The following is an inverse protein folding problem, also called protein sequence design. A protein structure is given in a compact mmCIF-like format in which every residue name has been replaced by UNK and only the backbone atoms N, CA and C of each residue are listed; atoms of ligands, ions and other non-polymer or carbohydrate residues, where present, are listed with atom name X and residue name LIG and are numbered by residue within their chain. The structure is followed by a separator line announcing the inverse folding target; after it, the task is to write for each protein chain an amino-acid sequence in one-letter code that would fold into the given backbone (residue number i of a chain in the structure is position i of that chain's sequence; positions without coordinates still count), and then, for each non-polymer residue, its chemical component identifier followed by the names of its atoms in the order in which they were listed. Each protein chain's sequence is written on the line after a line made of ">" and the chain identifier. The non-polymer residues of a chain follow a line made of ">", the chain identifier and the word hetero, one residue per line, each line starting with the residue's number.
data_IF_826801930535
#
_entry.id   IF_826801930535
#
_cell.length_a   1.000
_cell.length_b   1.000
_cell.length_c   1.000
_cell.angle_alpha   90.00
_cell.angle_beta   90.00
_cell.angle_gamma   90.00
#
_symmetry.space_group_name_H-M   'P 1'
#
loop_
_entity.id
_entity.type
_entity.pdbx_description
1 polymer ?
#
# COMPACT_ATOMS: atom_id res chain seq x y z
N UNK A 1 -15.66 16.68 -17.98
CA UNK A 1 -16.24 16.17 -16.39
C UNK A 1 -17.44 16.01 -16.04
N UNK A 2 -17.61 14.70 -15.38
CA UNK A 2 -18.56 14.14 -14.88
C UNK A 2 -18.83 14.14 -13.45
N UNK A 3 -19.93 14.81 -13.13
CA UNK A 3 -20.70 14.42 -12.37
C UNK A 3 -22.50 14.01 -12.10
N UNK A 4 -22.15 13.11 -10.62
CA UNK A 4 -22.93 12.18 -10.89
C UNK A 4 -23.74 12.56 -8.95
N UNK A 5 -24.98 13.08 -8.76
CA UNK A 5 -25.70 13.10 -7.47
C UNK A 5 -26.07 12.09 -7.07
N UNK A 6 -25.27 10.69 -5.35
CA UNK A 6 -26.32 9.74 -4.91
C UNK A 6 -26.60 9.73 -3.99
N UNK A 7 -27.63 9.75 -3.36
CA UNK A 7 -28.12 9.85 -2.04
C UNK A 7 -27.11 8.63 -1.31
N UNK A 8 -26.33 9.55 -0.01
CA UNK A 8 -26.20 8.47 0.97
C UNK A 8 -27.01 7.36 1.51
N UNK A 9 -26.38 6.15 2.13
CA UNK A 9 -26.83 4.85 2.58
C UNK A 9 -27.30 5.43 3.97
N UNK A 10 -28.24 4.99 4.67
CA UNK A 10 -28.13 5.11 6.84
C UNK A 10 -26.70 4.72 7.07
N UNK A 11 -26.02 4.05 6.60
CA UNK A 11 -24.40 3.89 7.70
C UNK A 11 -23.47 4.58 6.99
N UNK A 12 -23.64 5.59 5.86
CA UNK A 12 -22.77 6.60 5.98
C UNK A 12 -22.44 6.50 4.11
N UNK A 13 -22.67 5.53 3.58
CA UNK A 13 -22.14 4.91 2.45
C UNK A 13 -22.54 5.46 0.97
N UNK A 14 -21.18 5.57 0.02
CA UNK A 14 -22.04 6.23 -1.78
C UNK A 14 -21.19 4.76 -2.11
N UNK A 15 -22.28 4.67 -3.50
CA UNK A 15 -21.35 3.85 -4.37
C UNK A 15 -21.09 4.59 -5.60
N UNK A 16 -19.66 4.38 -5.46
CA UNK A 16 -18.34 4.76 -6.97
C UNK A 16 -19.13 3.82 -8.45
N UNK A 17 -19.52 4.62 -9.29
CA UNK A 17 -19.98 4.05 -10.84
C UNK A 17 -18.75 3.11 -11.46
N UNK A 18 -19.22 2.21 -11.91
CA UNK A 18 -17.70 1.34 -12.04
C UNK A 18 -17.14 1.66 -13.00
N UNK A 19 -17.12 2.53 -13.98
CA UNK A 19 -16.84 3.23 -15.29
C UNK A 19 -15.56 4.09 -14.29
N UNK A 20 -15.65 4.95 -12.88
CA UNK A 20 -14.59 5.49 -12.23
C UNK A 20 -13.41 4.80 -12.02
N UNK A 21 -14.18 3.37 -11.67
CA UNK A 21 -13.05 2.88 -10.52
C UNK A 21 -12.70 1.48 -11.31
N UNK A 22 -12.89 1.22 -12.92
CA UNK A 22 -12.93 0.09 -13.30
C UNK A 22 -11.01 -0.29 -13.59
N UNK A 23 -10.62 0.93 -13.44
CA UNK A 23 -8.98 1.22 -13.21
C UNK A 23 -8.25 1.17 -12.47
N UNK A 24 -8.86 1.05 -11.25
CA UNK A 24 -8.48 0.69 -9.94
C UNK A 24 -8.00 -0.25 -9.87
N UNK A 25 -6.01 -0.45 -8.96
CA UNK A 25 -5.82 -1.80 -8.78
C UNK A 25 -6.52 -2.67 -7.05
N UNK A 26 -6.77 -1.09 -6.53
CA UNK A 26 -7.04 -1.42 -5.27
C UNK A 26 -8.29 -1.32 -4.96
N UNK A 27 -9.00 -1.78 -4.00
CA UNK A 27 -10.65 -1.44 -3.42
C UNK A 27 -10.02 -0.38 -1.94
N UNK A 28 -8.88 0.16 -1.30
CA UNK A 28 -9.19 0.93 -0.49
C UNK A 28 -8.72 2.32 -1.41
N UNK A 29 -9.63 3.12 0.19
CA UNK A 29 -9.01 4.35 -0.51
C UNK A 29 -8.89 5.01 0.57
N UNK A 30 -8.22 6.82 0.20
CA UNK A 30 -8.01 7.14 1.27
C UNK A 30 -9.26 8.59 0.78
N UNK A 31 -9.53 8.99 2.25
CA UNK A 31 -10.47 9.60 2.48
C UNK A 31 -9.63 10.80 3.02
N UNK A 32 -9.63 12.55 2.03
CA UNK A 32 -9.25 13.39 2.94
C UNK A 32 -9.79 14.56 3.07
N UNK A 33 -10.20 15.53 4.02
CA UNK A 33 -11.16 15.84 4.19
C UNK A 33 -10.84 17.45 4.37
N UNK A 34 -11.29 18.37 3.71
CA UNK A 34 -11.28 19.55 3.20
C UNK A 34 -12.10 20.55 3.79
N UNK A 35 -12.68 20.65 5.01
CA UNK A 35 -13.62 21.65 5.52
C UNK A 35 -15.00 20.69 4.77
N UNK A 36 -15.83 21.01 4.55
CA UNK A 36 -16.93 20.26 4.26
C UNK A 36 -17.12 19.56 2.53
N UNK A 37 -15.66 19.35 2.54
CA UNK A 37 -15.42 18.17 0.82
C UNK A 37 -14.73 17.16 1.47
N UNK A 38 -14.50 16.04 0.97
CA UNK A 38 -14.41 14.80 1.26
C UNK A 38 -13.69 14.29 -0.07
N UNK A 39 -12.76 14.38 -0.65
CA UNK A 39 -11.70 13.92 -1.90
C UNK A 39 -11.51 12.36 -0.99
N UNK A 40 -11.60 11.64 -2.55
CA UNK A 40 -11.28 10.27 -2.54
C UNK A 40 -10.53 9.65 -3.73
N UNK A 41 -9.28 9.31 -2.71
CA UNK A 41 -8.29 8.87 -3.98
C UNK A 41 -7.95 7.20 -3.93
N UNK A 42 -7.91 6.57 -5.23
CA UNK A 42 -7.44 5.00 -4.63
C UNK A 42 -6.04 4.79 -4.01
N UNK A 43 -5.47 3.97 -3.44
CA UNK A 43 -4.43 3.50 -3.30
C UNK A 43 -3.74 2.50 -4.09
N UNK A 44 -2.77 2.95 -4.88
CA UNK A 44 -2.00 2.07 -5.39
C UNK A 44 -1.47 1.05 -4.73
N UNK A 45 -1.33 -0.21 -4.98
CA UNK A 45 -0.98 -1.28 -4.35
C UNK A 45 0.88 -0.99 -4.94
N UNK A 46 1.22 -0.74 -3.60
CA UNK A 46 2.81 -0.82 -3.49
C UNK A 46 3.43 -2.18 -3.46
N UNK A 47 4.36 -3.06 -4.47
CA UNK A 47 4.30 -4.22 -4.26
C UNK A 47 5.24 -4.08 -3.25
N UNK A 48 5.52 -5.56 -2.52
CA UNK A 48 6.31 -5.90 -1.19
C UNK A 48 7.49 -5.37 -1.77
N UNK A 49 8.12 -5.88 -2.59
CA UNK A 49 9.53 -5.61 -3.48
C UNK A 49 10.00 -4.12 -3.27
N UNK A 50 8.93 -3.28 -3.49
CA UNK A 50 9.50 -1.92 -3.52
C UNK A 50 9.15 -1.23 -1.95
N UNK A 51 9.05 -1.91 -0.91
CA UNK A 51 8.78 -1.76 -0.29
C UNK A 51 10.27 -2.09 1.05
N UNK A 52 10.64 -3.38 0.41
CA UNK A 52 12.41 -3.82 0.60
C UNK A 52 13.02 -3.12 -0.08
N UNK A 53 13.56 -1.91 -0.04
CA UNK A 53 14.57 -1.07 -0.44
C UNK A 53 15.94 -3.07 0.29
N UNK A 54 16.51 -3.25 -0.42
CA UNK A 54 17.43 -4.71 -0.26
C UNK A 54 18.19 -4.13 0.85
N UNK A 55 17.81 -5.40 1.33
CA UNK A 55 19.28 -5.83 2.18
C UNK A 55 20.27 -6.86 1.57
N UNK A 56 21.21 -6.07 1.18
CA UNK A 56 22.58 -6.31 0.41
C UNK A 56 23.06 -6.94 1.60
N UNK A 57 22.62 -8.47 1.82
CA UNK A 57 23.66 -9.03 2.45
C UNK A 57 24.83 -9.40 1.43
N UNK A 58 26.13 -9.45 2.73
CA UNK A 58 27.36 -9.87 1.50
C UNK A 58 26.84 -11.53 0.94
N UNK A 59 27.80 -11.35 0.31
CA UNK A 59 27.52 -13.26 -0.96
C UNK A 59 27.68 -14.09 -0.04
N UNK A 60 28.02 -14.02 1.11
CA UNK A 60 29.31 -15.42 1.37
C UNK A 60 27.91 -15.86 2.60
N UNK A 61 26.88 -15.37 2.43
CA UNK A 61 25.77 -16.05 3.43
C UNK A 61 25.15 -17.15 2.45
N UNK A 62 25.48 -18.42 3.26
CA UNK A 62 24.58 -19.39 3.04
C UNK A 62 22.91 -19.46 3.70
N UNK A 63 21.76 -19.74 2.78
CA UNK A 63 20.28 -18.85 2.98
C UNK A 63 20.51 -20.47 3.67
N UNK A 64 20.67 -21.31 3.56
CA UNK A 64 20.61 -22.56 3.82
C UNK A 64 20.69 -22.93 5.56
N UNK A 65 21.56 -22.29 6.05
CA UNK A 65 21.94 -22.50 7.34
C UNK A 65 21.01 -21.17 7.99
N UNK A 66 20.16 -21.49 9.27
CA UNK A 66 19.37 -19.86 10.12
C UNK A 66 20.43 -19.69 10.94
N UNK A 67 21.45 -20.15 11.46
CA UNK A 67 22.85 -19.68 12.00
C UNK A 67 23.72 -18.87 11.37
N UNK A 68 23.96 -19.72 10.27
CA UNK A 68 24.95 -17.98 9.56
C UNK A 68 23.95 -16.81 9.33
N UNK A 69 23.09 -16.75 8.80
CA UNK A 69 22.01 -15.95 8.71
C UNK A 69 21.79 -14.75 9.60
N UNK A 70 21.86 -15.93 10.84
CA UNK A 70 21.42 -14.93 12.06
C UNK A 70 22.64 -13.75 12.56
N UNK A 71 23.84 -14.32 12.33
CA UNK A 71 25.26 -13.77 12.66
C UNK A 71 25.34 -12.76 11.77
N UNK A 72 24.92 -12.95 10.16
CA UNK A 72 25.52 -11.84 9.07
C UNK A 72 24.50 -10.54 9.53
N UNK A 73 23.50 -10.55 9.64
CA UNK A 73 22.01 -9.89 10.42
C UNK A 73 22.60 -9.34 11.49
N UNK A 74 23.06 -9.86 12.36
CA UNK A 74 23.20 -9.29 13.36
C UNK A 74 24.42 -8.28 13.39
N UNK A 75 25.45 -8.37 12.40
CA UNK A 75 26.23 -7.60 12.58
C UNK A 75 26.14 -6.12 11.37
N UNK A 76 25.49 -6.46 10.80
CA UNK A 76 24.52 -5.61 10.08
C UNK A 76 24.32 -4.46 10.84
N UNK A 77 23.28 -4.77 12.13
CA UNK A 77 22.92 -4.23 12.45
C UNK A 77 23.77 -3.14 13.36
N UNK A 78 25.24 -3.57 13.28
CA UNK A 78 25.85 -2.86 14.53
C UNK A 78 27.12 -2.00 14.51
N UNK A 79 26.99 -1.53 12.94
CA UNK A 79 28.26 -0.49 12.42
C UNK A 79 27.13 0.58 12.03
#
# INVERSE_FOLDING_TARGET
>A
MEVIVKKMDGQGRVSIPIRWRSSWRSRKLILIRYGNQVKMVPIEPVPPSNLFDSIEVSSEVDFSDPHSLKRALLEIRGS
#
